data_IF_884862984682
#
_entry.id   IF_884862984682
#
_cell.length_a   1.000
_cell.length_b   1.000
_cell.length_c   1.000
_cell.angle_alpha   90.00
_cell.angle_beta   90.00
_cell.angle_gamma   90.00
#
_symmetry.space_group_name_H-M   'P 1'
#
loop_
_entity.id
_entity.type
_entity.pdbx_description
1 polymer ?
#
# COMPACT_ATOMS: atom_id res chain seq x y z
N UNK A 1 11.76 5.98 2.13
CA UNK A 1 11.33 6.04 0.65
C UNK A 1 10.12 6.79 0.50
N UNK A 2 8.74 6.61 1.26
CA UNK A 2 8.33 6.93 1.21
C UNK A 2 7.26 8.77 1.49
N UNK A 3 8.68 9.06 2.85
CA UNK A 3 8.66 10.83 2.72
C UNK A 3 9.14 10.94 1.40
N UNK A 4 9.63 10.58 0.15
CA UNK A 4 10.18 11.38 -0.83
C UNK A 4 8.65 11.24 -1.70
N UNK A 5 8.28 10.52 -1.61
CA UNK A 5 6.63 9.78 -2.60
C UNK A 5 5.87 11.17 -2.51
N UNK A 6 4.91 11.67 -1.42
CA UNK A 6 3.94 12.35 -0.38
C UNK A 6 3.04 11.07 -0.86
N UNK A 7 3.16 9.75 -0.17
CA UNK A 7 1.99 8.93 -0.22
C UNK A 7 1.30 9.26 0.81
N UNK A 8 -0.18 9.11 0.00
CA UNK A 8 -1.53 9.15 0.94
C UNK A 8 -1.83 7.56 1.34
N UNK A 9 -1.50 6.52 0.29
CA UNK A 9 -1.62 4.97 0.87
C UNK A 9 -0.26 4.22 0.07
N UNK A 10 0.36 3.33 0.91
CA UNK A 10 0.66 2.08 0.48
C UNK A 10 0.04 0.82 0.69
N UNK A 11 -0.22 -0.05 -0.51
CA UNK A 11 -0.52 -1.10 -0.68
C UNK A 11 0.58 -2.26 -0.60
N UNK A 12 0.07 -3.19 0.24
CA UNK A 12 1.14 -4.09 -0.24
C UNK A 12 0.94 -6.19 -0.47
N UNK A 13 1.28 -6.27 -1.24
CA UNK A 13 1.33 -7.10 -2.15
C UNK A 13 2.06 -8.70 -2.20
N UNK A 14 1.29 -9.42 -2.70
CA UNK A 14 2.08 -10.71 -2.71
C UNK A 14 1.33 -11.60 -1.29
N UNK A 15 2.45 -12.68 -1.41
CA UNK A 15 2.07 -13.73 0.11
C UNK A 15 2.43 -13.67 1.44
N UNK A 16 3.15 -12.26 1.24
CA UNK A 16 3.30 -11.39 2.74
C UNK A 16 1.98 -10.58 3.11
N UNK A 17 1.13 -10.19 2.16
CA UNK A 17 0.37 -9.49 2.78
C UNK A 17 -0.84 -10.48 3.15
N UNK A 18 -0.49 -11.87 3.06
CA UNK A 18 -1.33 -12.71 3.85
C UNK A 18 -0.84 -12.94 5.32
N UNK A 19 0.07 -12.28 5.48
CA UNK A 19 0.05 -12.51 6.99
C UNK A 19 -0.42 -11.78 8.34
N UNK A 20 -1.13 -10.76 7.46
CA UNK A 20 -2.44 -9.97 8.56
C UNK A 20 -1.37 -9.32 9.30
N UNK A 21 -2.57 -9.27 11.06
CA UNK A 21 -2.08 -8.27 11.67
C UNK A 21 -0.66 -8.67 12.38
N UNK A 22 0.08 -10.35 11.96
CA UNK A 22 1.33 -9.82 12.27
C UNK A 22 2.30 -9.40 11.79
N UNK A 23 1.93 -8.94 10.37
CA UNK A 23 2.92 -7.62 10.04
C UNK A 23 1.90 -6.58 9.81
N UNK A 24 0.65 -6.24 9.40
CA UNK A 24 0.10 -4.67 9.84
C UNK A 24 0.16 -3.97 10.57
N UNK A 25 0.06 -4.41 12.11
CA UNK A 25 -0.42 -4.17 13.54
C UNK A 25 1.15 -3.65 13.61
N UNK A 26 2.13 -4.47 13.69
CA UNK A 26 3.51 -3.51 13.96
C UNK A 26 4.03 -2.47 13.07
N UNK A 27 3.89 -2.68 11.38
CA UNK A 27 3.68 -1.63 10.39
C UNK A 27 3.10 -0.28 10.84
N UNK A 28 1.38 -0.21 11.48
CA UNK A 28 1.35 0.42 11.71
C UNK A 28 1.52 1.70 12.88
N UNK A 29 1.82 0.47 14.08
CA UNK A 29 2.85 1.26 14.81
C UNK A 29 4.01 2.14 14.38
N UNK A 30 4.61 1.56 13.89
CA UNK A 30 5.91 1.96 13.56
C UNK A 30 5.94 3.35 12.90
N UNK A 31 4.95 3.49 11.72
CA UNK A 31 4.60 4.42 11.09
C UNK A 31 4.05 5.94 11.86
N UNK A 32 2.87 4.90 12.92
CA UNK A 32 2.65 5.99 13.59
C UNK A 32 4.02 6.94 14.66
N UNK A 33 5.22 6.05 14.94
CA UNK A 33 6.27 6.53 15.88
C UNK A 33 7.16 7.28 14.58
N UNK A 34 7.37 6.94 13.70
CA UNK A 34 7.93 7.42 12.75
C UNK A 34 7.03 8.78 12.11
N UNK A 35 5.97 8.97 12.80
CA UNK A 35 5.22 10.19 11.91
C UNK A 35 5.22 11.57 12.90
N UNK A 36 6.42 11.45 13.33
CA UNK A 36 6.48 13.34 13.60
C UNK A 36 6.83 13.82 12.48
N UNK A 37 7.09 13.92 11.14
CA UNK A 37 6.51 14.22 10.21
C UNK A 37 5.43 14.46 9.23
N UNK A 38 4.78 15.85 9.51
CA UNK A 38 3.30 15.82 9.46
C UNK A 38 2.63 15.46 8.20
N UNK A 39 3.53 15.08 6.98
CA UNK A 39 2.97 14.58 6.35
C UNK A 39 2.53 12.51 6.05
N UNK A 40 3.54 11.77 6.80
CA UNK A 40 3.66 10.90 7.81
C UNK A 40 2.00 10.12 8.43
N UNK A 41 1.17 11.25 8.83
CA UNK A 41 0.18 10.83 9.61
C UNK A 41 -0.96 10.53 8.54
N UNK A 42 -1.41 11.14 7.87
CA UNK A 42 -2.18 10.17 6.81
C UNK A 42 -1.75 9.27 5.62
N UNK A 43 -0.58 9.00 6.32
CA UNK A 43 -0.23 7.50 5.04
C UNK A 43 -0.90 6.40 5.35
N UNK A 44 -2.21 5.36 4.98
CA UNK A 44 -2.74 4.27 5.01
C UNK A 44 -1.72 3.30 4.39
N UNK A 45 -1.73 1.91 5.44
CA UNK A 45 -1.21 0.76 4.55
C UNK A 45 -2.05 -0.46 4.58
N UNK A 46 -2.12 -0.59 3.28
CA UNK A 46 -3.54 -2.08 3.28
C UNK A 46 -2.87 -3.04 2.77
N UNK A 47 -3.68 -4.39 2.54
CA UNK A 47 -2.87 -5.39 1.87
C UNK A 47 -3.84 -5.16 0.82
N UNK A 48 -3.27 -5.82 -0.87
CA UNK A 48 -3.81 -6.02 -1.93
C UNK A 48 -4.58 -7.24 -1.81
N UNK A 49 -6.12 -6.33 -2.24
CA UNK A 49 -6.90 -7.19 -2.35
C UNK A 49 -7.52 -7.99 -3.69
N UNK A 50 -6.38 -7.60 -4.74
CA UNK A 50 -6.69 -8.15 -6.43
C UNK A 50 -6.09 -9.24 -6.27
N UNK A 51 -5.11 -9.74 -4.97
CA UNK A 51 -3.94 -11.01 -5.39
C UNK A 51 -3.08 -10.92 -6.63
N UNK A 52 -3.58 -12.25 -7.45
CA UNK A 52 -2.28 -12.38 -8.89
C UNK A 52 -3.25 -11.45 -10.28
N UNK A 53 -4.38 -11.44 -9.83
CA UNK A 53 -5.02 -10.54 -10.73
C UNK A 53 -5.09 -9.21 -10.86
N UNK A 54 -3.89 -8.35 -9.84
CA UNK A 54 -3.84 -7.46 -9.54
C UNK A 54 -3.04 -6.59 -11.32
N UNK A 55 -2.50 -7.89 -12.12
CA UNK A 55 -1.48 -7.28 -12.98
C UNK A 55 -2.29 -7.42 -14.28
N UNK A 56 -3.36 -8.42 -14.40
CA UNK A 56 -4.48 -8.10 -15.00
C UNK A 56 -5.21 -7.46 -15.35
N UNK A 57 -5.60 -7.19 -13.97
CA UNK A 57 -6.63 -5.86 -13.99
C UNK A 57 -6.03 -4.98 -14.42
N UNK A 58 -4.84 -4.65 -14.41
CA UNK A 58 -4.02 -3.29 -14.39
C UNK A 58 -3.65 -3.40 -15.70
N UNK A 59 -3.58 -4.28 -16.63
CA UNK A 59 -2.92 -4.35 -17.93
C UNK A 59 -4.84 -3.95 -18.86
N UNK A 60 -5.68 -4.84 -18.46
CA UNK A 60 -6.92 -4.76 -19.24
C UNK A 60 -7.47 -2.86 -18.96
N UNK A 61 -7.10 -1.89 -17.84
CA UNK A 61 -7.24 -0.78 -17.44
C UNK A 61 -6.62 0.23 -18.32
N UNK A 62 -5.26 -0.09 -18.27
CA UNK A 62 -4.62 0.37 -19.15
C UNK A 62 -4.92 0.81 -21.01
N UNK A 63 -5.05 -0.86 -21.31
CA UNK A 63 -6.00 -0.70 -22.30
C UNK A 63 -7.34 0.03 -22.96
N UNK A 64 -8.17 0.29 -22.00
CA UNK A 64 -9.24 0.51 -22.05
C UNK A 64 -8.90 2.07 -21.90
N UNK A 65 -8.23 2.91 -20.83
CA UNK A 65 -7.29 4.07 -21.04
C UNK A 65 -7.28 4.98 -22.02
N UNK A 66 -6.34 4.00 -22.82
CA UNK A 66 -6.11 4.14 -24.06
C UNK A 66 -6.84 4.58 -25.20
N UNK A 67 -8.30 4.72 -25.10
CA UNK A 67 -9.71 4.50 -25.95
C UNK A 67 -10.13 5.95 -25.71
#
# INVERSE_FOLDING_TARGET
>A
TATLADLDIAVVGGGVAGAGDVLFAPLRRSLREYATLSYLRRLTVAPAVMGNDAGLVGAAAAAIALR
#
